data_IF_918528846674
#
_entry.id   IF_918528846674
#
_cell.length_a   1.000
_cell.length_b   1.000
_cell.length_c   1.000
_cell.angle_alpha   90.00
_cell.angle_beta   90.00
_cell.angle_gamma   90.00
#
_symmetry.space_group_name_H-M   'P 1'
#
loop_
_entity.id
_entity.type
_entity.pdbx_description
1 polymer ?
#
# COMPACT_ATOMS: atom_id res chain seq x y z
N UNK A 1 -4.36 18.36 -7.59
CA UNK A 1 -3.81 17.36 -8.94
C UNK A 1 -3.88 17.83 -9.84
N UNK A 2 -3.97 18.55 -10.33
CA UNK A 2 -3.84 19.25 -11.59
C UNK A 2 -2.18 19.70 -11.75
N UNK A 3 -2.11 20.43 -10.71
CA UNK A 3 -0.74 20.67 -11.29
C UNK A 3 0.45 19.93 -10.68
N UNK A 4 0.27 18.63 -9.90
CA UNK A 4 0.99 17.61 -9.74
C UNK A 4 1.18 16.65 -11.37
N UNK A 5 -0.02 16.33 -12.09
CA UNK A 5 -0.30 15.90 -13.34
C UNK A 5 0.39 17.26 -14.36
N UNK A 6 0.35 18.21 -14.30
CA UNK A 6 1.37 18.77 -14.45
C UNK A 6 3.26 19.22 -14.67
N UNK A 7 3.57 18.56 -13.54
CA UNK A 7 4.66 18.47 -13.43
C UNK A 7 5.04 16.92 -13.63
N UNK A 8 4.05 15.92 -13.81
CA UNK A 8 4.40 14.51 -14.67
C UNK A 8 4.27 14.79 -15.84
N UNK A 9 3.84 15.60 -16.48
CA UNK A 9 3.60 15.57 -17.89
C UNK A 9 5.38 16.21 -18.48
N UNK A 10 5.39 17.38 -17.55
CA UNK A 10 6.91 18.36 -17.95
C UNK A 10 7.62 16.97 -17.79
N UNK A 11 8.12 16.59 -16.85
CA UNK A 11 8.64 15.20 -16.76
C UNK A 11 8.86 14.27 -17.89
N UNK A 12 7.46 13.61 -17.59
CA UNK A 12 7.46 12.79 -18.71
C UNK A 12 7.69 13.01 -20.30
N UNK A 13 7.52 14.54 -21.11
CA UNK A 13 7.65 14.85 -22.26
C UNK A 13 8.94 15.94 -22.46
N UNK A 14 9.01 16.72 -21.33
CA UNK A 14 10.01 18.12 -21.93
C UNK A 14 11.92 17.49 -21.02
N UNK A 15 11.38 16.74 -19.98
CA UNK A 15 12.74 16.33 -19.56
C UNK A 15 13.59 15.12 -20.12
N UNK A 16 14.77 15.64 -20.83
CA UNK A 16 15.46 14.63 -21.24
C UNK A 16 17.07 14.25 -20.46
N UNK A 17 17.00 14.67 -19.72
CA UNK A 17 18.33 14.51 -19.09
C UNK A 17 17.70 14.55 -17.54
N UNK A 18 18.98 14.09 -16.34
CA UNK A 18 18.75 13.82 -14.93
C UNK A 18 18.46 15.40 -14.56
N UNK A 19 17.61 15.16 -13.66
CA UNK A 19 16.99 16.24 -13.12
C UNK A 19 16.57 16.02 -11.24
N UNK A 20 16.87 16.93 -10.16
CA UNK A 20 16.15 16.29 -9.26
C UNK A 20 14.10 16.19 -9.27
N UNK A 21 13.93 14.70 -8.54
CA UNK A 21 12.38 14.36 -8.53
C UNK A 21 11.59 15.34 -7.48
N UNK A 22 10.95 15.98 -7.95
CA UNK A 22 10.20 16.80 -7.02
C UNK A 22 8.82 16.05 -6.75
N UNK A 23 8.74 15.19 -7.56
CA UNK A 23 7.32 14.67 -7.59
C UNK A 23 6.59 14.25 -5.91
N UNK A 24 7.76 13.31 -5.61
CA UNK A 24 7.41 12.82 -4.57
C UNK A 24 6.64 13.53 -3.46
N UNK A 25 7.31 14.75 -2.61
CA UNK A 25 7.20 15.91 -2.08
C UNK A 25 5.41 16.28 -2.37
N UNK A 26 5.09 16.75 -3.69
CA UNK A 26 4.44 17.19 -4.43
C UNK A 26 3.23 15.90 -3.81
N UNK A 27 3.32 14.76 -4.58
CA UNK A 27 2.16 13.59 -4.58
C UNK A 27 2.14 13.36 -2.71
N UNK A 28 2.70 13.79 -1.85
CA UNK A 28 2.78 14.11 -0.56
C UNK A 28 1.26 14.82 -0.01
N UNK A 29 1.93 16.06 -0.71
CA UNK A 29 1.44 17.38 -0.52
C UNK A 29 -0.49 17.19 -0.91
N UNK A 30 -0.85 16.84 -2.35
CA UNK A 30 -2.08 16.34 -2.74
C UNK A 30 -2.69 15.52 -2.35
N UNK A 31 -2.19 14.31 -1.40
CA UNK A 31 -2.70 13.71 0.05
C UNK A 31 -2.97 14.24 0.63
N UNK A 32 -2.41 15.10 1.51
CA UNK A 32 -2.89 15.97 2.71
C UNK A 32 -3.73 16.87 2.17
N UNK A 33 -3.76 17.85 0.81
CA UNK A 33 -4.41 18.83 0.84
C UNK A 33 -6.06 17.95 0.34
N UNK A 34 -5.90 17.07 -0.03
CA UNK A 34 -7.11 16.60 -0.72
C UNK A 34 -8.33 15.91 0.63
N UNK A 35 -7.11 15.31 0.98
CA UNK A 35 -7.69 14.70 2.29
C UNK A 35 -8.44 15.44 3.38
N UNK A 36 -8.10 16.87 3.70
CA UNK A 36 -8.29 17.77 4.23
C UNK A 36 -9.71 18.25 3.77
N UNK A 37 -9.47 18.63 2.17
CA UNK A 37 -10.94 18.92 1.43
C UNK A 37 -12.24 18.28 1.50
N UNK A 38 -11.82 16.93 1.61
CA UNK A 38 -13.23 15.62 1.82
C UNK A 38 -13.36 16.10 3.00
N UNK A 39 -12.34 16.10 4.56
CA UNK A 39 -12.76 16.09 5.74
C UNK A 39 -13.78 17.49 6.24
N UNK A 40 -13.51 18.63 5.44
CA UNK A 40 -14.14 19.69 5.56
C UNK A 40 -15.45 19.32 4.99
N UNK A 41 -15.13 18.71 3.62
CA UNK A 41 -16.96 18.93 2.86
C UNK A 41 -17.38 18.16 3.93
N UNK A 42 -16.96 16.72 4.17
CA UNK A 42 -18.05 15.43 5.46
C UNK A 42 -18.08 16.67 6.60
N UNK A 43 -17.89 17.86 7.34
CA UNK A 43 -18.16 17.97 8.73
C UNK A 43 -18.65 19.34 7.89
N UNK A 44 -19.14 20.10 7.15
CA UNK A 44 -19.20 21.11 6.88
C UNK A 44 -21.36 20.84 5.96
N UNK A 45 -21.40 19.77 5.22
CA UNK A 45 -21.83 19.91 4.22
C UNK A 45 -22.84 18.03 3.85
N UNK A 46 -22.35 17.69 4.85
CA UNK A 46 -22.76 15.97 4.90
C UNK A 46 -23.47 15.67 6.34
N UNK A 47 -24.76 14.94 6.52
CA UNK A 47 -25.40 14.95 7.88
C UNK A 47 -24.33 13.43 8.32
N UNK A 48 -24.70 13.88 9.56
CA UNK A 48 -23.99 12.66 10.76
C UNK A 48 -23.91 11.14 10.36
N UNK A 49 -25.62 10.72 9.88
CA UNK A 49 -25.65 9.98 9.88
C UNK A 49 -25.48 9.17 8.32
N UNK A 50 -25.05 9.80 7.39
CA UNK A 50 -24.36 9.89 6.14
C UNK A 50 -22.86 9.45 6.06
N UNK A 51 -22.34 9.28 7.52
CA UNK A 51 -20.47 9.40 7.69
C UNK A 51 -20.57 8.53 7.58
N UNK A 52 -19.07 7.18 7.47
CA UNK A 52 -18.91 5.99 8.18
C UNK A 52 -18.18 6.82 9.18
N UNK A 53 -18.07 5.44 10.39
CA UNK A 53 -16.77 6.22 11.65
C UNK A 53 -15.72 6.56 11.24
N UNK A 54 -14.69 7.10 10.38
CA UNK A 54 -13.74 7.17 9.76
C UNK A 54 -13.86 8.47 9.48
N UNK A 55 -15.35 8.63 8.75
CA UNK A 55 -15.30 9.89 8.03
C UNK A 55 -15.75 11.23 9.22
N UNK A 56 -16.47 10.41 10.34
CA UNK A 56 -16.80 11.27 11.28
C UNK A 56 -16.10 11.80 12.50
N UNK A 57 -15.06 10.80 12.94
CA UNK A 57 -13.45 10.72 13.13
C UNK A 57 -12.99 12.43 12.97
N UNK A 58 -12.72 12.06 11.18
CA UNK A 58 -12.10 12.94 10.48
C UNK A 58 -12.89 14.49 9.90
N UNK A 59 -14.02 14.10 9.87
CA UNK A 59 -15.20 15.43 10.06
C UNK A 59 -14.67 17.14 10.45
N UNK A 60 -14.19 17.92 9.85
CA UNK A 60 -14.04 19.12 10.06
C UNK A 60 -14.87 19.71 10.08
N UNK A 61 -15.37 20.70 11.03
CA UNK A 61 -16.62 21.59 11.09
C UNK A 61 -16.14 23.19 10.44
N UNK A 62 -14.63 23.64 10.76
CA UNK A 62 -14.33 25.02 10.73
C UNK A 62 -13.05 24.82 9.82
N UNK A 63 -12.89 26.11 8.64
CA UNK A 63 -11.79 26.14 8.01
C UNK A 63 -10.61 26.24 8.63
N UNK A 64 -9.41 25.49 8.48
CA UNK A 64 -7.84 25.55 9.72
C UNK A 64 -8.07 27.00 9.35
N UNK A 65 -7.02 28.10 10.24
CA UNK A 65 -6.27 29.10 10.36
C UNK A 65 -5.24 28.39 9.48
N UNK A 66 -4.80 29.79 8.83
CA UNK A 66 -3.92 29.23 7.44
C UNK A 66 -2.40 28.98 8.35
N UNK A 67 -1.82 29.48 9.74
CA UNK A 67 -0.80 28.79 10.02
C UNK A 67 -1.11 27.25 10.22
N UNK A 68 -1.51 26.55 10.66
CA UNK A 68 -1.63 25.69 10.96
C UNK A 68 -2.24 24.31 9.55
N UNK A 69 -2.68 25.20 8.93
CA UNK A 69 -2.70 24.85 7.45
C UNK A 69 -1.14 24.53 6.94
N UNK A 70 -0.29 25.46 7.00
CA UNK A 70 0.88 26.15 6.22
C UNK A 70 1.66 24.65 7.54
N UNK A 71 1.26 24.62 8.29
CA UNK A 71 2.32 23.32 9.40
C UNK A 71 1.89 22.23 9.13
N UNK A 72 0.72 22.04 9.04
CA UNK A 72 0.07 20.69 8.54
C UNK A 72 0.83 20.09 7.41
N UNK A 73 0.88 20.78 5.85
CA UNK A 73 1.22 20.67 4.91
C UNK A 73 3.25 20.80 4.67
N UNK A 74 3.47 21.32 5.52
CA UNK A 74 5.17 21.51 5.83
C UNK A 74 5.80 21.15 7.29
N UNK A 75 4.72 19.88 7.63
CA UNK A 75 5.42 19.28 8.45
C UNK A 75 6.53 18.25 8.50
N UNK A 76 7.90 18.93 8.87
CA UNK A 76 8.99 18.61 8.75
C UNK A 76 9.33 16.79 8.57
N UNK A 77 8.72 16.42 10.04
CA UNK A 77 8.66 15.12 9.78
C UNK A 77 8.68 13.67 8.50
N UNK A 78 7.35 14.66 7.57
CA UNK A 78 6.87 13.80 6.55
C UNK A 78 6.56 14.54 5.20
N UNK A 79 7.31 15.74 5.32
CA UNK A 79 7.41 16.81 4.02
C UNK A 79 8.48 16.02 2.87
N UNK A 80 9.17 15.12 2.75
CA UNK A 80 9.72 14.08 1.94
C UNK A 80 9.26 13.08 1.06
N UNK A 81 8.93 12.15 1.89
CA UNK A 81 8.42 11.17 1.63
C UNK A 81 7.95 10.27 2.14
N UNK A 82 6.45 11.18 3.14
CA UNK A 82 5.58 10.91 4.02
C UNK A 82 5.90 9.85 4.98
N UNK A 83 4.83 9.99 6.05
CA UNK A 83 4.06 9.18 5.96
C UNK A 83 2.54 10.24 5.48
N UNK A 84 1.81 10.04 4.80
CA UNK A 84 0.37 11.08 4.84
C UNK A 84 -0.07 10.46 7.00
N UNK A 85 -0.59 11.90 6.96
CA UNK A 85 -1.45 11.83 8.68
C UNK A 85 -2.97 12.53 8.37
N UNK A 86 -3.54 12.32 9.06
CA UNK A 86 -4.66 13.31 8.72
C UNK A 86 -4.51 14.87 9.99
N UNK A 87 -5.17 15.74 9.47
CA UNK A 87 -5.22 16.72 9.41
C UNK A 87 -5.24 16.45 11.19
N UNK A 88 -6.56 16.57 11.87
CA UNK A 88 -6.94 15.87 13.17
C UNK A 88 -6.05 15.12 13.97
N UNK A 89 -5.13 13.91 13.64
CA UNK A 89 -3.90 13.61 14.08
C UNK A 89 -3.05 14.66 14.35
N UNK A 90 -2.98 15.57 13.23
CA UNK A 90 -1.55 16.79 13.57
C UNK A 90 -1.85 17.36 14.65
N UNK A 91 -3.05 18.14 14.54
CA UNK A 91 -3.70 19.47 15.45
C UNK A 91 -3.74 18.07 16.78
N UNK A 92 -4.05 17.19 17.65
CA UNK A 92 -3.73 16.32 18.51
C UNK A 92 -2.07 16.34 18.92
N UNK A 93 -1.46 16.39 18.08
CA UNK A 93 0.03 16.68 17.80
C UNK A 93 0.70 17.81 18.60
N UNK A 94 0.40 18.42 18.19
CA UNK A 94 1.09 19.70 18.67
C UNK A 94 -0.06 20.20 19.45
N UNK A 95 -1.10 20.22 19.86
CA UNK A 95 -1.99 20.38 21.59
C UNK A 95 -1.16 19.68 22.23
N UNK A 96 -0.35 18.63 22.09
CA UNK A 96 -0.04 17.43 23.07
C UNK A 96 -0.94 16.76 23.63
N UNK A 97 -1.83 16.85 23.05
CA UNK A 97 -3.14 15.69 23.20
C UNK A 97 -2.58 14.35 22.98
N UNK A 98 -2.05 14.23 22.15
CA UNK A 98 -2.12 12.62 21.60
C UNK A 98 -0.96 11.65 22.62
N UNK A 99 -0.10 12.51 23.36
CA UNK A 99 0.46 11.58 24.46
C UNK A 99 -0.50 11.76 26.27
N UNK A 100 -1.40 12.66 26.10
CA UNK A 100 -2.06 12.52 27.60
C UNK A 100 -2.26 11.36 28.10
N UNK A 101 -1.97 10.25 28.64
CA UNK A 101 -2.81 9.01 28.83
C UNK A 101 -2.49 9.03 29.84
N UNK A 102 -4.01 9.60 30.58
CA UNK A 102 -3.57 9.57 31.62
C UNK A 102 -2.68 9.92 32.76
N UNK A 103 -3.19 10.00 34.82
CA UNK A 103 -1.89 11.12 35.40
C UNK A 103 -0.53 10.22 35.96
N UNK A 104 -0.45 8.98 35.20
CA UNK A 104 0.66 7.97 35.63
C UNK A 104 1.24 7.03 34.70
N UNK A 105 1.31 7.54 33.37
CA UNK A 105 1.82 6.49 32.13
C UNK A 105 2.72 6.99 31.27
N UNK A 106 3.61 7.21 30.96
CA UNK A 106 4.48 7.96 30.46
C UNK A 106 4.97 7.31 29.22
N UNK A 107 4.81 7.62 27.84
CA UNK A 107 4.79 6.45 26.76
C UNK A 107 6.29 6.87 26.50
N UNK A 108 7.21 6.26 25.70
CA UNK A 108 8.77 6.70 25.56
C UNK A 108 8.74 5.91 23.85
N UNK A 109 9.09 6.77 22.91
CA UNK A 109 9.33 6.43 22.20
C UNK A 109 10.54 5.62 21.58
N UNK A 110 11.87 5.36 22.17
CA UNK A 110 12.68 4.93 22.23
C UNK A 110 12.92 3.52 21.50
N UNK A 111 12.54 2.42 22.10
CA UNK A 111 12.14 1.20 21.97
C UNK A 111 11.85 0.97 20.30
N UNK A 112 10.69 1.51 19.90
CA UNK A 112 10.15 1.44 18.88
C UNK A 112 11.04 2.33 17.82
N UNK A 113 11.75 3.59 18.07
CA UNK A 113 12.00 4.19 16.83
C UNK A 113 13.36 3.69 16.89
N UNK A 114 14.42 3.19 17.64
CA UNK A 114 15.43 2.03 17.52
C UNK A 114 15.18 1.31 16.94
N UNK A 115 14.12 0.10 16.99
CA UNK A 115 14.58 -0.61 16.14
C UNK A 115 14.03 -0.47 14.81
N UNK A 116 13.09 0.65 14.49
CA UNK A 116 13.01 1.20 13.10
C UNK A 116 13.81 1.84 12.47
N UNK A 117 14.77 2.22 13.26
CA UNK A 117 16.31 2.85 12.75
C UNK A 117 16.77 1.75 12.25
N UNK A 118 17.48 0.59 13.17
CA UNK A 118 18.09 -0.51 13.06
C UNK A 118 17.63 -1.48 11.54
N UNK A 119 16.28 -1.17 11.51
CA UNK A 119 15.97 -1.78 10.31
C UNK A 119 16.28 -0.98 8.85
N UNK A 120 15.87 0.00 9.30
CA UNK A 120 15.69 1.21 8.01
C UNK A 120 17.40 0.85 7.44
N UNK A 121 18.50 0.95 8.20
CA UNK A 121 19.92 0.90 8.43
C UNK A 121 20.41 -0.20 7.73
N UNK A 122 20.21 -1.14 8.03
CA UNK A 122 19.70 -2.76 7.81
C UNK A 122 19.50 -2.44 5.96
N UNK A 123 18.38 -2.16 5.53
CA UNK A 123 17.55 -1.76 4.12
C UNK A 123 18.99 -0.70 3.47
N UNK A 124 19.42 -0.12 3.93
CA UNK A 124 20.50 0.82 3.55
C UNK A 124 21.12 0.22 3.13
N UNK A 125 22.19 -0.07 4.18
CA UNK A 125 23.36 -1.51 3.64
C UNK A 125 23.16 -2.15 2.49
N UNK A 126 21.88 -3.38 2.42
CA UNK A 126 21.30 -3.76 0.94
C UNK A 126 21.17 -3.08 -0.19
N UNK A 127 20.89 -2.13 0.08
CA UNK A 127 20.52 -0.91 -0.96
C UNK A 127 22.02 -1.11 -1.58
N UNK A 128 23.29 -0.28 -0.65
CA UNK A 128 24.26 -0.33 -1.22
C UNK A 128 25.48 -1.30 -1.93
N UNK A 129 25.23 -2.59 -1.09
CA UNK A 129 26.06 -3.43 -1.56
C UNK A 129 25.28 -3.93 -2.99
N UNK A 130 24.14 -3.97 -3.02
CA UNK A 130 23.02 -4.63 -4.39
C UNK A 130 22.88 -3.58 -4.86
N UNK A 131 21.85 -2.40 -4.64
CA UNK A 131 21.49 -1.70 -5.57
C UNK A 131 22.16 -1.13 -6.74
N UNK A 132 23.62 -1.47 -7.10
CA UNK A 132 23.74 -1.32 -8.54
C UNK A 132 23.70 -2.50 -9.15
N UNK A 133 24.05 -3.26 -8.34
CA UNK A 133 23.87 -4.86 -9.41
C UNK A 133 23.22 -5.56 -9.72
N UNK A 134 21.95 -4.85 -8.89
CA UNK A 134 20.31 -5.81 -9.99
C UNK A 134 19.36 -4.63 -10.10
N UNK A 135 19.66 -4.15 -11.28
CA UNK A 135 18.66 -3.52 -11.85
C UNK A 135 17.88 -4.28 -12.58
N UNK A 136 16.36 -3.53 -12.78
CA UNK A 136 15.34 -4.16 -13.10
C UNK A 136 15.14 -5.05 -14.84
N UNK A 137 15.68 -4.39 -15.34
CA UNK A 137 16.13 -4.07 -16.73
C UNK A 137 16.83 -5.84 -16.91
N UNK A 138 17.41 -6.12 -15.91
CA UNK A 138 18.69 -7.24 -16.20
C UNK A 138 16.96 -8.45 -16.26
N UNK A 139 15.75 -8.58 -15.62
CA UNK A 139 14.91 -9.15 -16.01
C UNK A 139 14.90 -9.96 -17.44
N UNK A 140 14.38 -9.02 -18.11
CA UNK A 140 14.11 -9.25 -19.39
C UNK A 140 15.82 -9.04 -20.38
N UNK A 141 17.13 -9.20 -19.42
CA UNK A 141 18.15 -9.59 -20.73
C UNK A 141 18.44 -10.37 -20.72
N UNK A 142 18.81 -11.05 -22.45
CA UNK A 142 18.69 -12.04 -22.97
C UNK A 142 19.85 -13.15 -22.30
N UNK A 143 20.74 -12.79 -21.28
CA UNK A 143 21.59 -13.86 -20.51
C UNK A 143 20.90 -14.22 -19.29
N UNK A 144 19.86 -13.64 -18.82
CA UNK A 144 19.08 -14.20 -17.80
C UNK A 144 17.90 -14.95 -17.99
N UNK A 145 17.26 -14.16 -19.07
CA UNK A 145 16.26 -15.08 -20.17
C UNK A 145 16.20 -16.96 -20.63
N UNK A 146 18.38 -16.87 -20.49
CA UNK A 146 18.21 -18.11 -20.94
C UNK A 146 18.59 -19.23 -19.90
N UNK A 147 18.21 -18.54 -18.42
CA UNK A 147 18.54 -19.86 -17.53
C UNK A 147 17.16 -20.65 -17.44
N UNK A 148 17.35 -22.01 -17.00
CA UNK A 148 15.54 -22.75 -16.91
C UNK A 148 14.88 -21.69 -16.03
N UNK A 149 13.71 -21.61 -16.62
CA UNK A 149 12.67 -21.04 -15.78
C UNK A 149 12.08 -20.65 -14.69
N UNK A 150 12.41 -22.09 -13.81
CA UNK A 150 12.67 -22.00 -12.61
C UNK A 150 13.67 -21.04 -11.65
N UNK A 151 15.02 -20.95 -12.13
CA UNK A 151 16.26 -20.00 -11.67
C UNK A 151 15.68 -18.56 -12.23
N UNK A 152 15.29 -18.71 -12.96
CA UNK A 152 14.73 -17.04 -13.64
C UNK A 152 13.55 -16.57 -12.72
N UNK A 153 12.71 -17.32 -12.59
CA UNK A 153 11.73 -16.70 -11.72
C UNK A 153 11.95 -16.80 -10.16
N UNK A 154 12.80 -17.30 -9.42
CA UNK A 154 13.62 -16.90 -8.58
C UNK A 154 14.23 -15.41 -8.16
N UNK A 155 15.06 -15.36 -9.68
CA UNK A 155 15.58 -14.54 -9.83
C UNK A 155 15.31 -12.81 -9.99
N UNK A 156 13.70 -13.00 -10.89
CA UNK A 156 12.74 -12.18 -10.54
C UNK A 156 12.46 -11.51 -9.71
N UNK A 157 11.71 -12.87 -8.97
CA UNK A 157 11.33 -12.64 -7.47
C UNK A 157 12.12 -11.28 -6.82
N UNK A 158 13.62 -11.79 -6.62
CA UNK A 158 14.83 -11.12 -6.06
C UNK A 158 14.66 -9.85 -6.80
N UNK A 159 14.81 -9.53 -8.04
CA UNK A 159 15.36 -8.23 -8.75
C UNK A 159 13.93 -7.45 -8.24
N UNK A 160 12.65 -7.90 -7.93
CA UNK A 160 11.63 -6.77 -7.39
C UNK A 160 11.82 -6.80 -6.03
N UNK A 161 12.39 -7.81 -5.39
CA UNK A 161 12.54 -7.54 -4.03
C UNK A 161 12.92 -6.42 -3.67
N UNK A 162 14.71 -6.36 -4.70
CA UNK A 162 15.57 -5.28 -4.41
C UNK A 162 14.76 -3.83 -4.69
N UNK A 163 13.55 -3.43 -5.53
CA UNK A 163 13.14 -2.42 -6.03
C UNK A 163 12.42 -2.19 -4.25
N UNK A 164 11.66 -3.03 -3.94
CA UNK A 164 10.67 -2.55 -2.85
C UNK A 164 11.83 -2.42 -1.13
N UNK A 165 12.83 -3.04 -1.48
CA UNK A 165 14.00 -2.56 -0.07
C UNK A 165 14.18 -0.88 0.18
N UNK A 166 13.85 -0.50 -1.21
CA UNK A 166 14.50 0.98 -1.10
C UNK A 166 13.07 1.48 -0.77
N UNK A 167 12.10 1.17 -0.96
CA UNK A 167 10.69 2.07 -0.25
C UNK A 167 10.86 1.66 1.45
N UNK A 168 11.04 0.28 1.82
CA UNK A 168 11.23 -0.40 3.43
C UNK A 168 12.86 0.86 4.26
N UNK A 169 13.80 0.92 3.60
CA UNK A 169 14.76 1.88 3.83
C UNK A 169 13.36 3.55 4.01
N UNK A 170 13.37 3.67 3.47
CA UNK A 170 12.90 5.32 3.21
C UNK A 170 11.98 5.72 4.27
N UNK A 171 10.79 4.87 3.99
CA UNK A 171 9.02 4.90 5.13
C UNK A 171 9.42 4.47 6.19
N UNK A 172 10.18 3.59 6.56
CA UNK A 172 10.56 2.80 7.91
C UNK A 172 11.38 4.09 8.77
N UNK A 173 12.48 5.19 7.59
CA UNK A 173 13.14 5.86 8.12
C UNK A 173 12.05 6.89 8.51
N UNK A 174 11.27 7.28 8.22
CA UNK A 174 10.18 8.91 7.97
C UNK A 174 9.95 7.99 8.96
N UNK A 175 9.34 6.81 9.44
CA UNK A 175 8.27 6.18 10.49
C UNK A 175 9.19 6.39 11.82
N UNK A 176 10.21 6.49 12.28
CA UNK A 176 11.19 6.60 13.08
C UNK A 176 11.29 7.99 13.50
N UNK A 177 11.39 8.77 12.45
CA UNK A 177 11.77 10.22 12.92
C UNK A 177 10.11 10.65 13.14
N UNK A 178 8.91 10.12 12.87
CA UNK A 178 7.66 10.66 13.49
C UNK A 178 7.74 10.28 15.26
N UNK A 179 8.07 8.93 15.15
CA UNK A 179 8.19 8.25 16.69
C UNK A 179 8.67 8.54 17.37
N UNK A 180 9.88 8.93 16.77
CA UNK A 180 11.08 10.37 17.88
C UNK A 180 10.48 11.43 18.17
N UNK A 181 9.55 12.42 17.28
CA UNK A 181 9.24 13.36 17.92
C UNK A 181 7.69 13.27 18.33
N UNK A 182 7.45 11.69 18.76
CA UNK A 182 6.24 11.70 19.68
C UNK A 182 5.06 11.66 19.01
N UNK A 183 4.83 11.94 17.58
CA UNK A 183 4.23 11.81 16.73
C UNK A 183 3.06 10.25 16.53
N UNK A 184 4.32 9.06 16.10
CA UNK A 184 3.39 8.14 15.78
C UNK A 184 3.01 7.70 16.76
N UNK A 185 2.36 8.28 18.05
CA UNK A 185 1.90 7.20 19.12
C UNK A 185 0.33 6.96 18.91
N UNK A 186 -0.08 5.88 18.75
CA UNK A 186 -1.72 5.39 18.80
C UNK A 186 -2.23 4.59 19.57
N UNK A 187 -2.36 5.16 20.88
CA UNK A 187 -2.90 4.62 22.71
C UNK A 187 -2.09 3.34 22.47
N UNK A 188 -2.47 2.26 22.74
CA UNK A 188 -2.24 1.18 23.41
C UNK A 188 -3.06 -0.48 23.13
N UNK A 189 -2.21 -1.26 23.05
CA UNK A 189 -2.76 -2.87 22.74
C UNK A 189 -3.56 -3.45 23.53
N UNK A 190 -4.15 -4.32 23.50
CA UNK A 190 -4.55 -5.12 24.16
C UNK A 190 -4.24 -5.81 25.36
N UNK A 191 -2.85 -6.20 25.51
CA UNK A 191 -1.56 -5.98 26.33
C UNK A 191 -1.36 -5.06 26.93
N UNK A 192 -1.70 -3.83 27.15
CA UNK A 192 -1.28 -2.34 27.33
C UNK A 192 -0.42 -2.12 27.46
N UNK A 193 0.69 -2.41 26.02
CA UNK A 193 2.01 -2.18 25.64
C UNK A 193 1.96 -0.62 24.49
N UNK A 194 2.39 0.29 24.46
CA UNK A 194 2.12 1.47 23.57
C UNK A 194 2.32 1.08 21.95
N UNK A 195 1.37 1.61 21.39
CA UNK A 195 1.31 1.35 20.17
C UNK A 195 2.38 2.04 19.21
N UNK A 196 2.89 2.33 18.43
CA UNK A 196 3.49 3.04 17.70
C UNK A 196 3.54 2.99 16.38
N UNK A 197 2.28 2.94 15.96
CA UNK A 197 1.75 2.69 14.69
C UNK A 197 0.95 3.56 13.69
N UNK A 198 1.06 4.55 14.20
CA UNK A 198 -0.24 5.89 13.90
C UNK A 198 0.16 6.40 12.23
N UNK A 199 1.04 6.84 12.01
CA UNK A 199 1.81 6.83 10.78
C UNK A 199 2.33 5.33 10.05
N UNK A 200 2.75 4.71 10.22
CA UNK A 200 3.26 3.69 9.72
C UNK A 200 3.00 3.74 8.19
N UNK A 201 3.87 3.72 7.30
CA UNK A 201 3.48 3.32 6.25
C UNK A 201 3.82 1.95 5.44
N UNK A 202 4.51 1.25 6.12
CA UNK A 202 4.61 -0.04 5.82
C UNK A 202 4.74 -0.71 6.49
N UNK A 203 4.70 -2.39 6.27
CA UNK A 203 4.95 -3.22 7.51
C UNK A 203 5.68 -4.59 6.47
N UNK A 204 7.31 -4.44 6.54
CA UNK A 204 7.70 -5.50 5.97
C UNK A 204 8.05 -6.74 5.89
N UNK A 205 7.23 -7.11 6.89
CA UNK A 205 7.18 -8.95 7.72
C UNK A 205 5.90 -8.68 6.97
N UNK A 206 5.08 -8.26 6.99
CA UNK A 206 3.31 -8.35 6.51
C UNK A 206 3.45 -8.37 4.80
N UNK A 207 4.16 -7.41 4.41
CA UNK A 207 4.08 -7.63 3.04
C UNK A 207 5.14 -8.72 2.14
N UNK A 208 6.37 -9.43 2.80
CA UNK A 208 6.64 -9.72 2.60
C UNK A 208 6.27 -11.57 2.76
N UNK A 209 5.68 -11.87 4.08
CA UNK A 209 4.76 -13.08 4.39
C UNK A 209 2.97 -13.17 3.94
N UNK A 210 2.84 -11.90 3.41
CA UNK A 210 1.27 -12.26 2.89
C UNK A 210 0.99 -13.21 1.70
N UNK A 211 -0.21 -14.01 2.65
CA UNK A 211 -0.98 -14.51 1.99
C UNK A 211 -2.01 -14.26 0.98
N UNK A 212 -2.39 -13.57 0.66
CA UNK A 212 -2.70 -13.08 -0.78
C UNK A 212 -2.67 -11.59 -0.84
N UNK A 213 -2.71 -10.93 -2.00
CA UNK A 213 -2.35 -9.98 -2.88
C UNK A 213 -3.06 -9.30 -2.05
N UNK A 214 -4.46 -8.87 -1.44
CA UNK A 214 -4.93 -7.89 -0.67
C UNK A 214 -4.33 -7.48 0.92
N UNK A 215 -3.97 -8.72 1.35
CA UNK A 215 -2.78 -8.54 2.67
C UNK A 215 -1.31 -7.71 2.33
N UNK A 216 -0.96 -7.96 1.27
CA UNK A 216 -0.06 -7.22 0.61
C UNK A 216 0.03 -6.22 0.74
N UNK A 217 -0.85 -5.37 0.09
CA UNK A 217 -1.62 -3.84 -0.34
C UNK A 217 -1.91 -3.55 1.00
N UNK A 218 -2.49 -4.15 2.02
CA UNK A 218 -2.97 -3.38 3.28
C UNK A 218 -1.37 -3.18 4.14
N UNK A 219 -0.77 -4.06 3.90
CA UNK A 219 0.39 -3.34 4.27
C UNK A 219 1.76 -2.55 3.74
N UNK A 220 1.13 -2.57 2.50
CA UNK A 220 2.08 -2.13 1.69
C UNK A 220 1.73 0.02 1.56
N UNK A 221 2.39 0.67 1.42
CA UNK A 221 1.73 2.13 1.37
C UNK A 221 0.81 2.27 2.49
N UNK A 222 0.21 2.22 3.40
CA UNK A 222 -0.77 1.98 4.20
C UNK A 222 -1.71 3.69 4.13
N UNK A 223 -0.73 4.26 4.61
CA UNK A 223 -1.16 5.82 4.71
C UNK A 223 -1.89 6.12 3.11
N UNK A 224 -0.90 5.75 1.75
CA UNK A 224 -1.72 6.08 0.66
C UNK A 224 -3.10 4.80 0.46
N UNK A 225 -2.87 4.22 0.37
CA UNK A 225 -4.47 3.16 0.84
C UNK A 225 -5.15 3.84 1.62
N UNK A 226 -5.27 4.59 2.85
CA UNK A 226 -6.51 5.31 3.61
C UNK A 226 -6.71 6.77 2.70
N UNK A 227 -5.74 7.49 2.29
CA UNK A 227 -6.05 8.36 1.56
C UNK A 227 -7.07 7.77 0.56
N UNK A 228 -6.81 7.31 -0.81
CA UNK A 228 -7.46 6.41 -1.40
C UNK A 228 -8.77 6.30 -1.77
N UNK A 229 -8.81 5.27 -0.27
CA UNK A 229 -9.91 4.73 0.56
C UNK A 229 -11.14 6.01 0.51
N UNK A 230 -10.51 7.14 1.33
CA UNK A 230 -11.22 8.12 2.05
C UNK A 230 -11.61 9.34 0.35
N UNK A 231 -10.50 9.37 -0.45
CA UNK A 231 -11.27 10.25 -1.49
C UNK A 231 -11.49 9.91 -2.90
N UNK A 232 -11.28 8.30 -3.16
CA UNK A 232 -11.96 7.60 -4.25
C UNK A 232 -12.94 6.36 -3.76
N UNK A 233 -12.57 5.14 -2.98
CA UNK A 233 -12.97 4.00 -2.92
C UNK A 233 -14.84 3.87 -2.14
N UNK A 234 -14.57 5.42 -0.94
CA UNK A 234 -15.68 5.43 -0.53
C UNK A 234 -16.83 6.20 -1.08
N UNK A 235 -16.46 6.74 -1.80
CA UNK A 235 -16.89 8.03 -2.43
C UNK A 235 -17.88 7.75 -3.95
N UNK A 236 -17.31 6.70 -4.61
CA UNK A 236 -17.45 5.97 -5.75
C UNK A 236 -18.69 4.77 -5.83
N UNK A 237 -19.74 4.69 -6.70
CA UNK A 237 -20.72 3.50 -6.47
C UNK A 237 -19.92 1.80 -6.45
N UNK A 238 -20.88 1.43 -5.70
CA UNK A 238 -20.04 0.02 -5.65
C UNK A 238 -19.58 -0.78 -6.63
N UNK A 239 -20.00 -0.53 -7.94
CA UNK A 239 -19.59 -0.79 -9.32
C UNK A 239 -18.42 -0.91 -9.47
N UNK A 240 -17.85 0.31 -9.38
CA UNK A 240 -16.88 1.49 -9.54
C UNK A 240 -15.51 1.48 -9.04
N UNK A 241 -15.35 0.94 -7.34
CA UNK A 241 -14.62 0.92 -6.27
C UNK A 241 -13.51 0.63 -6.92
N UNK A 242 -13.21 -0.37 -6.76
CA UNK A 242 -11.82 -1.05 -7.33
C UNK A 242 -11.02 -0.24 -8.36
N UNK A 243 -12.19 -0.41 -9.73
CA UNK A 243 -11.39 0.23 -10.80
C UNK A 243 -10.61 1.73 -10.81
N UNK A 244 -11.57 2.54 -9.99
CA UNK A 244 -11.60 4.00 -9.97
C UNK A 244 -10.58 4.45 -8.98
N UNK A 245 -10.46 3.62 -8.14
CA UNK A 245 -8.97 4.29 -6.68
C UNK A 245 -7.60 3.29 -7.75
N UNK A 246 -7.77 2.16 -8.47
CA UNK A 246 -6.21 1.99 -8.78
C UNK A 246 -6.10 3.00 -9.69
N UNK A 247 -7.14 3.52 -10.76
CA UNK A 247 -6.88 4.54 -11.72
C UNK A 247 -6.49 5.84 -11.04
N UNK A 248 -7.18 5.94 -10.11
CA UNK A 248 -6.15 7.29 -9.63
C UNK A 248 -5.04 7.00 -8.87
N UNK A 249 -4.99 6.09 -8.11
CA UNK A 249 -3.62 5.12 -7.95
C UNK A 249 -2.23 5.73 -8.85
N UNK A 250 -2.60 5.21 -10.49
CA UNK A 250 -1.84 5.02 -11.44
C UNK A 250 -1.41 6.42 -12.27
N UNK A 251 -2.55 7.42 -12.23
CA UNK A 251 -2.44 9.19 -12.29
C UNK A 251 -1.80 9.71 -11.08
N UNK A 252 -1.54 9.14 -9.80
CA UNK A 252 -0.92 10.25 -8.99
C UNK A 252 0.83 9.72 -9.10
N UNK A 253 0.49 8.70 -9.54
CA UNK A 253 2.14 8.13 -9.68
C UNK A 253 2.58 8.68 -10.94
N UNK A 254 2.00 8.73 -11.83
CA UNK A 254 2.25 10.16 -13.17
C UNK A 254 1.02 9.48 -14.69
N UNK A 255 2.18 9.71 -15.60
CA UNK A 255 1.57 9.64 -16.68
C UNK A 255 2.46 8.50 -17.67
N UNK A 256 3.96 7.68 -17.24
CA UNK A 256 4.31 6.61 -17.79
C UNK A 256 3.11 5.28 -17.83
N UNK A 257 3.17 4.70 -18.92
CA UNK A 257 2.45 4.01 -18.63
C UNK A 257 2.69 2.76 -18.20
N UNK A 258 3.65 1.96 -17.83
CA UNK A 258 4.11 1.18 -16.70
C UNK A 258 2.79 1.26 -15.71
N UNK A 259 2.94 2.35 -14.93
CA UNK A 259 2.36 2.70 -13.98
C UNK A 259 0.52 2.40 -14.08
N UNK A 260 0.21 2.37 -15.19
CA UNK A 260 -1.47 2.37 -15.78
C UNK A 260 -0.82 0.52 -16.10
N UNK A 261 -0.13 0.02 -16.49
CA UNK A 261 -0.06 -1.21 -16.30
C UNK A 261 0.17 -2.31 -15.15
N UNK A 262 1.05 -1.50 -14.09
CA UNK A 262 0.57 -2.31 -13.01
C UNK A 262 -0.51 -2.10 -12.01
N UNK A 263 -1.21 -0.83 -12.26
CA UNK A 263 -2.18 -0.83 -11.36
C UNK A 263 -3.41 -1.52 -11.72
N UNK A 264 -3.71 -1.50 -13.34
CA UNK A 264 -4.74 -2.32 -13.88
C UNK A 264 -4.87 -3.67 -13.63
N UNK A 265 -3.60 -4.17 -13.79
CA UNK A 265 -3.18 -5.45 -13.14
C UNK A 265 -3.25 -5.69 -12.17
N UNK A 266 -3.24 -5.10 -10.84
CA UNK A 266 -3.29 -5.32 -9.21
C UNK A 266 -4.68 -5.04 -9.41
N UNK A 267 -5.77 -4.54 -9.84
CA UNK A 267 -7.03 -4.35 -9.77
C UNK A 267 -7.84 -5.85 -10.50
N UNK A 268 -7.29 -6.36 -11.27
CA UNK A 268 -7.59 -7.54 -11.41
C UNK A 268 -7.49 -8.55 -10.59
N UNK A 269 -5.89 -8.68 -10.55
CA UNK A 269 -5.34 -9.66 -9.69
C UNK A 269 -7.04 -9.43 -8.75
N UNK A 270 -6.51 -8.32 -7.77
CA UNK A 270 -7.76 -8.09 -6.49
C UNK A 270 -9.16 -8.78 -6.60
N UNK A 271 -9.62 -8.65 -8.09
CA UNK A 271 -11.11 -8.93 -7.92
C UNK A 271 -10.59 -10.42 -8.35
N UNK A 272 -9.81 -11.10 -8.76
CA UNK A 272 -9.43 -12.53 -9.02
C UNK A 272 -9.43 -13.38 -7.56
N UNK A 273 -8.41 -12.69 -6.67
CA UNK A 273 -7.87 -13.38 -5.66
C UNK A 273 -8.93 -13.12 -4.76
N UNK A 274 -10.02 -12.65 -4.47
CA UNK A 274 -11.39 -12.30 -4.07
C UNK A 274 -12.08 -13.62 -4.02
N UNK A 275 -12.07 -13.73 -5.51
CA UNK A 275 -13.29 -14.64 -6.45
C UNK A 275 -12.52 -16.29 -5.73
N UNK A 276 -11.50 -15.94 -5.65
CA UNK A 276 -10.83 -17.61 -5.67
C UNK A 276 -10.84 -17.76 -3.76
N UNK A 277 -10.34 -16.90 -2.96
CA UNK A 277 -10.54 -16.78 -1.75
C UNK A 277 -12.33 -17.43 -0.86
N UNK A 278 -13.33 -16.43 -2.00
CA UNK A 278 -14.59 -17.32 -1.76
C UNK A 278 -15.22 -18.14 -2.00
N UNK A 279 -14.35 -19.02 -3.54
CA UNK A 279 -14.19 -20.67 -3.64
C UNK A 279 -13.92 -21.20 -3.20
N UNK A 280 -12.72 -21.23 -2.66
CA UNK A 280 -11.57 -22.47 -2.60
C UNK A 280 -11.09 -22.35 -1.27
N UNK A 281 -11.07 -21.33 -0.17
CA UNK A 281 -10.52 -20.97 0.69
C UNK A 281 -11.47 -22.23 2.22
N UNK A 282 -12.49 -22.20 1.74
CA UNK A 282 -13.54 -22.70 2.88
C UNK A 282 -13.13 -24.00 2.73
N UNK A 283 -12.91 -24.73 1.53
CA UNK A 283 -12.53 -26.39 1.35
C UNK A 283 -11.43 -26.82 1.77
N UNK A 284 -10.59 -26.15 2.38
CA UNK A 284 -9.05 -26.49 2.85
C UNK A 284 -9.22 -26.24 4.25
N UNK A 285 -10.07 -25.44 5.26
CA UNK A 285 -10.49 -25.50 6.83
C UNK A 285 -10.22 -26.44 7.15
N UNK A 286 -10.49 -28.14 6.72
CA UNK A 286 -11.06 -28.86 7.78
C UNK A 286 -9.79 -29.78 8.05
N UNK A 287 -8.50 -29.49 7.89
CA UNK A 287 -7.72 -30.04 8.92
C UNK A 287 -6.41 -28.81 8.55
N UNK A 288 -5.48 -29.10 9.74
CA UNK A 288 -4.18 -28.28 10.16
C UNK A 288 -3.37 -28.15 8.56
N UNK A 289 -3.25 -29.89 8.20
CA UNK A 289 -2.35 -29.87 7.18
C UNK A 289 -3.09 -29.16 5.84
N UNK A 290 -4.18 -29.50 6.08
CA UNK A 290 -4.84 -28.83 4.63
C UNK A 290 -5.02 -27.39 4.22
N UNK A 291 -4.73 -26.25 6.06
CA UNK A 291 -4.83 -25.32 5.68
C UNK A 291 -3.18 -24.88 5.23
N UNK A 292 -2.44 -25.37 6.20
CA UNK A 292 -0.95 -25.36 5.75
C UNK A 292 -0.78 -25.39 4.30
N UNK A 293 -1.06 -26.29 3.54
CA UNK A 293 -0.83 -26.46 2.01
C UNK A 293 -1.94 -24.90 1.38
N UNK A 294 -3.03 -24.95 2.10
CA UNK A 294 -3.16 -23.52 1.14
C UNK A 294 -2.27 -22.63 1.27
N UNK A 295 -2.11 -22.82 2.67
CA UNK A 295 -1.38 -21.47 2.97
C UNK A 295 0.29 -21.05 2.61
N UNK A 296 0.76 -22.23 1.88
CA UNK A 296 2.11 -22.30 0.98
C UNK A 296 1.65 -22.38 -0.37
N UNK A 297 0.56 -22.54 -1.19
CA UNK A 297 0.19 -22.29 -2.65
C UNK A 297 -0.25 -20.77 -2.36
N UNK A 298 -1.05 -20.14 -1.53
CA UNK A 298 -1.37 -19.08 -1.54
C UNK A 298 -0.58 -17.59 -1.57
N UNK A 299 0.75 -18.33 -0.64
CA UNK A 299 2.10 -17.47 -0.36
C UNK A 299 2.48 -17.43 -1.72
N UNK A 300 2.94 -18.75 -2.48
CA UNK A 300 3.59 -18.96 -3.63
C UNK A 300 3.01 -18.12 -4.39
N UNK A 301 1.39 -17.94 -4.54
CA UNK A 301 0.61 -17.59 -5.72
C UNK A 301 0.45 -16.03 -5.85
N UNK A 302 0.89 -15.13 -4.50
CA UNK A 302 1.08 -14.13 -4.08
C UNK A 302 1.89 -13.22 -4.26
N UNK A 303 3.51 -14.24 -4.43
CA UNK A 303 4.55 -13.47 -4.28
C UNK A 303 4.75 -13.17 -5.93
N UNK A 304 4.17 -14.51 -6.83
CA UNK A 304 4.78 -14.33 -8.06
C UNK A 304 3.46 -13.41 -9.06
N UNK A 305 2.61 -12.81 -8.21
CA UNK A 305 1.60 -11.70 -8.95
C UNK A 305 2.02 -11.20 -8.31
N UNK A 306 2.62 -10.64 -7.37
CA UNK A 306 3.27 -9.47 -6.86
C UNK A 306 4.42 -8.98 -7.74
N UNK A 307 5.43 -9.66 -7.94
CA UNK A 307 6.20 -9.54 -8.93
C UNK A 307 6.09 -8.99 -9.94
N UNK A 308 4.90 -10.04 -11.03
CA UNK A 308 4.60 -9.69 -12.23
C UNK A 308 3.63 -8.71 -11.92
N UNK A 309 3.27 -8.26 -11.02
CA UNK A 309 1.98 -7.00 -11.37
C UNK A 309 3.32 -5.66 -11.30
N UNK A 310 4.14 -5.78 -11.17
CA UNK A 310 4.60 -4.24 -10.34
C UNK A 310 6.39 -4.38 -11.01
N UNK A 311 6.40 -5.55 -11.78
CA UNK A 311 7.30 -5.09 -13.05
C UNK A 311 6.88 -3.97 -13.68
N UNK A 312 6.13 -3.65 -14.51
CA UNK A 312 6.01 -2.58 -14.71
C UNK A 312 6.34 -1.30 -14.79
N UNK A 313 5.50 -1.00 -13.43
CA UNK A 313 6.04 -0.18 -11.98
C UNK A 313 7.39 0.53 -12.07
N UNK A 314 8.58 -0.51 -11.90
CA UNK A 314 9.91 -0.25 -11.64
C UNK A 314 10.70 -0.38 -12.95
N UNK A 315 9.92 -0.64 -14.31
CA UNK A 315 10.57 -0.40 -15.20
C UNK A 315 10.16 0.90 -16.46
N UNK A 316 8.51 1.57 -15.33
CA UNK A 316 7.88 3.05 -15.82
C UNK A 316 7.54 2.90 -17.52
N UNK A 317 8.17 2.60 -18.65
CA UNK A 317 7.84 2.34 -19.83
C UNK A 317 6.96 0.92 -20.43
N UNK A 318 6.28 1.11 -21.37
CA UNK A 318 5.35 -0.13 -21.69
C UNK A 318 6.18 -1.11 -22.50
N UNK A 319 7.18 -0.80 -22.93
CA UNK A 319 8.01 -2.03 -23.59
C UNK A 319 8.52 -3.16 -22.59
N UNK A 320 9.43 -2.76 -21.99
CA UNK A 320 9.78 -3.50 -20.67
C UNK A 320 8.79 -4.62 -20.14
N UNK A 321 7.95 -3.98 -19.71
CA UNK A 321 6.38 -4.41 -18.97
C UNK A 321 5.62 -5.19 -20.13
N UNK A 322 5.62 -4.92 -21.04
CA UNK A 322 4.84 -5.38 -21.96
C UNK A 322 5.61 -7.06 -22.53
N UNK A 323 6.52 -6.55 -22.54
CA UNK A 323 7.73 -7.61 -23.08
C UNK A 323 7.65 -9.16 -22.33
N UNK A 324 7.99 -8.69 -20.70
CA UNK A 324 7.89 -9.67 -19.94
C UNK A 324 5.97 -10.54 -20.02
N UNK A 325 5.38 -9.90 -20.28
CA UNK A 325 3.79 -10.05 -20.07
C UNK A 325 3.58 -10.74 -21.13
N UNK A 326 4.35 -10.59 -22.33
CA UNK A 326 4.09 -11.51 -23.36
C UNK A 326 4.96 -12.82 -23.16
N UNK A 327 6.17 -12.88 -22.75
CA UNK A 327 7.34 -13.95 -22.80
C UNK A 327 6.74 -15.00 -21.67
N UNK A 328 5.92 -14.51 -20.82
CA UNK A 328 5.36 -15.50 -19.99
C UNK A 328 3.53 -16.06 -20.03
N UNK A 329 3.46 -15.66 -21.29
CA UNK A 329 2.18 -15.63 -22.52
C UNK A 329 0.59 -14.88 -21.38
N UNK A 330 1.19 -14.17 -20.70
CA UNK A 330 0.20 -13.26 -19.93
C UNK A 330 -0.88 -14.53 -19.39
N UNK A 331 0.23 -15.37 -18.43
CA UNK A 331 -0.15 -16.51 -17.60
C UNK A 331 -1.23 -16.10 -15.92
N UNK A 332 -0.79 -15.01 -15.60
CA UNK A 332 -1.05 -14.19 -14.39
C UNK A 332 -2.79 -13.45 -14.78
N UNK A 333 -2.39 -12.78 -15.94
CA UNK A 333 -4.35 -12.08 -16.54
C UNK A 333 -4.76 -13.21 -16.81
N UNK A 334 -4.36 -14.34 -17.52
CA UNK A 334 -5.30 -15.69 -18.19
C UNK A 334 -6.00 -15.75 -17.06
N UNK A 335 -5.27 -16.50 -15.85
CA UNK A 335 -5.66 -17.28 -14.81
C UNK A 335 -6.54 -16.02 -14.01
N UNK A 336 -6.18 -15.04 -13.25
CA UNK A 336 -7.24 -14.11 -13.23
C UNK A 336 -8.45 -14.07 -13.73
N UNK A 337 -8.68 -14.01 -15.07
CA UNK A 337 -9.82 -13.68 -15.88
C UNK A 337 -10.58 -15.11 -15.57
N UNK A 338 -10.15 -15.91 -15.84
CA UNK A 338 -10.42 -17.91 -15.64
C UNK A 338 -10.82 -18.11 -13.90
N UNK A 339 -10.09 -17.31 -13.52
CA UNK A 339 -10.58 -17.41 -11.93
C UNK A 339 -11.60 -16.71 -11.87
N UNK A 340 -12.32 -15.69 -12.30
CA UNK A 340 -13.41 -14.65 -12.26
C UNK A 340 -14.73 -14.99 -13.17
N UNK A 341 -14.34 -15.89 -13.75
CA UNK A 341 -15.43 -16.12 -14.83
C UNK A 341 -15.67 -17.30 -15.05
N UNK A 342 -15.21 -18.65 -14.70
CA UNK A 342 -15.36 -19.84 -14.36
C UNK A 342 -15.33 -20.68 -12.85
N UNK A 343 -14.70 -20.36 -12.26
CA UNK A 343 -14.48 -20.40 -10.78
C UNK A 343 -15.32 -21.03 -10.04
N UNK A 344 -16.59 -19.43 -10.12
CA UNK A 344 -17.95 -19.94 -9.71
C UNK A 344 -18.88 -20.43 -9.85
N UNK A 345 -18.77 -20.84 -11.20
CA UNK A 345 -19.54 -21.59 -12.03
C UNK A 345 -18.99 -23.12 -11.55
N UNK A 346 -17.48 -23.83 -11.85
CA UNK A 346 -17.10 -24.87 -10.83
C UNK A 346 -17.40 -25.29 -9.71
N UNK A 347 -16.92 -24.16 -8.98
CA UNK A 347 -16.47 -24.44 -7.39
C UNK A 347 -17.30 -22.97 -7.10
N UNK A 348 -18.85 -23.39 -6.88
CA UNK A 348 -19.70 -22.52 -5.89
C UNK A 348 -19.10 -22.17 -4.95
N UNK A 349 -19.40 -20.95 -4.49
CA UNK A 349 -18.99 -20.26 -2.97
C UNK A 349 -20.42 -21.13 -1.77
N UNK A 350 -19.90 -21.21 -0.77
CA UNK A 350 -20.80 -21.79 0.15
C UNK A 350 -21.69 -20.41 0.34
N UNK A 351 -23.15 -21.34 0.51
CA UNK A 351 -24.54 -21.11 1.02
C UNK A 351 -24.41 -19.61 2.12
N UNK A 352 -25.06 -18.68 2.08
CA UNK A 352 -24.73 -17.85 2.95
C UNK A 352 -24.87 -18.06 4.36
N UNK A 353 -25.99 -19.17 4.75
CA UNK A 353 -25.79 -19.65 6.27
C UNK A 353 -24.48 -20.89 6.91
N UNK A 354 -23.79 -20.89 5.43
CA UNK A 354 -22.03 -20.82 6.54
C UNK A 354 -21.14 -20.25 6.31
N UNK A 355 -21.18 -18.36 5.91
CA UNK A 355 -20.56 -17.60 5.89
C UNK A 355 -20.53 -16.77 7.28
N UNK A 356 -21.93 -17.05 8.35
CA UNK A 356 -21.80 -16.68 9.08
C UNK A 356 -21.17 -17.34 10.11
N UNK A 357 -21.38 -18.61 10.16
CA UNK A 357 -21.02 -19.57 11.18
C UNK A 357 -19.38 -18.93 11.11
N UNK A 358 -18.55 -19.24 10.03
CA UNK A 358 -17.13 -19.05 9.58
C UNK A 358 -16.90 -17.19 10.16
N UNK A 359 -17.79 -16.23 10.39
CA UNK A 359 -17.55 -14.79 10.97
C UNK A 359 -17.54 -15.16 11.96
N UNK A 360 -18.64 -15.72 12.78
CA UNK A 360 -18.93 -16.07 14.15
C UNK A 360 -17.34 -17.17 14.74
N UNK A 361 -17.01 -18.05 14.18
CA UNK A 361 -15.76 -19.10 14.48
C UNK A 361 -14.08 -18.23 14.64
N UNK A 362 -14.33 -17.44 13.83
CA UNK A 362 -12.65 -16.80 13.99
C UNK A 362 -12.81 -15.47 14.71
N UNK A 363 -13.86 -15.21 15.67
CA UNK A 363 -13.86 -14.97 16.77
C UNK A 363 -13.26 -15.21 18.16
N UNK A 364 -13.18 -16.90 18.32
CA UNK A 364 -12.73 -18.05 19.28
C UNK A 364 -11.42 -18.54 19.04
N UNK A 365 -10.34 -18.21 18.33
CA UNK A 365 -9.43 -18.70 18.30
C UNK A 365 -8.77 -17.41 18.12
#
# INVERSE_FOLDING_TARGET
>A
MGYLIFIHWYRWYVLTAYYIDVTGPLMVLVQKTTVLAFSLHDGKVKKKEELNEIQKREAISNVPPILDYLGYMFQFQTILTGPLCFYTDFQRFISGENLKVGENKTVTPWKPAISKMIFSIFCLIMIIYFGRSIDPTLVADPKYLAMPWYKWAVFFFFCIFMQRVQYYYAWVLADAVCNLSGFGFNGFDKDGEPKWDLVSNVDPYKVEMALSFKETLDAWNCTTMYWLRRVAYDRVPKRWKTFSTYLLSAMWHGLFVGYYMTFLTGALITISARTVRRCVRWRFQNSKSSRFFYDVLTFLATKVALAYATYPFVTIHFNPGFFIYKRVYFFVHILAILSILLLPKILPPPKSDKLDKERNGLKEE
#
